data_IF_768618046451
#
_entry.id   IF_768618046451
#
_cell.length_a   1.000
_cell.length_b   1.000
_cell.length_c   1.000
_cell.angle_alpha   90.00
_cell.angle_beta   90.00
_cell.angle_gamma   90.00
#
_symmetry.space_group_name_H-M   'P 1'
#
loop_
_entity.id
_entity.type
_entity.pdbx_description
1 polymer ?
#
# COMPACT_ATOMS: atom_id res chain seq x y z
N UNK A 1 89.87 38.26 -23.90
CA UNK A 1 88.88 38.71 -24.54
C UNK A 1 88.61 37.46 -25.47
N UNK A 2 87.53 37.77 -25.98
CA UNK A 2 86.53 36.57 -27.54
C UNK A 2 86.45 35.52 -26.92
N UNK A 3 85.55 34.99 -27.43
CA UNK A 3 85.23 33.45 -26.69
C UNK A 3 85.00 32.44 -27.85
N UNK A 4 85.02 31.26 -27.82
CA UNK A 4 84.95 30.27 -28.53
C UNK A 4 85.43 28.90 -27.74
N UNK A 5 84.18 27.94 -27.93
CA UNK A 5 84.82 26.21 -28.38
C UNK A 5 84.97 24.94 -27.43
N UNK A 6 84.91 24.20 -26.75
CA UNK A 6 84.45 23.65 -26.56
C UNK A 6 85.95 22.14 -26.65
N UNK A 7 86.20 21.70 -25.41
CA UNK A 7 87.22 20.90 -25.54
C UNK A 7 86.78 19.46 -24.19
N UNK A 8 86.80 18.16 -24.59
CA UNK A 8 86.51 17.33 -23.72
C UNK A 8 87.30 16.99 -22.71
N UNK A 9 87.03 15.75 -22.04
CA UNK A 9 86.40 14.42 -21.90
C UNK A 9 85.47 13.48 -21.14
N UNK A 10 85.55 12.23 -21.39
CA UNK A 10 85.25 11.40 -20.45
C UNK A 10 85.30 11.27 -19.23
N UNK A 11 84.63 10.99 -17.85
CA UNK A 11 85.11 10.47 -17.04
C UNK A 11 83.93 9.80 -16.76
N UNK A 12 84.07 8.55 -15.82
CA UNK A 12 84.99 7.39 -16.10
C UNK A 12 85.15 6.93 -14.04
N UNK A 13 84.31 6.02 -13.99
CA UNK A 13 84.36 5.68 -12.33
C UNK A 13 84.27 6.35 -11.14
N UNK A 14 84.37 6.16 -10.38
CA UNK A 14 83.81 4.62 -8.98
C UNK A 14 83.61 5.13 -7.53
N UNK A 15 82.03 4.70 -7.49
CA UNK A 15 82.06 3.37 -5.95
C UNK A 15 82.80 4.01 -5.13
N UNK A 16 81.95 4.44 -3.88
CA UNK A 16 81.98 4.71 -2.65
C UNK A 16 80.50 4.65 -2.20
N UNK A 17 79.72 3.90 -0.94
CA UNK A 17 79.81 2.75 -0.20
C UNK A 17 78.92 3.26 0.87
N UNK A 18 78.31 2.47 1.33
CA UNK A 18 77.53 2.06 2.51
C UNK A 18 77.88 2.97 3.59
N UNK A 19 77.34 3.26 5.21
CA UNK A 19 75.84 3.25 4.99
C UNK A 19 75.64 4.21 6.43
N UNK A 20 74.82 4.79 7.23
CA UNK A 20 73.17 4.56 7.65
C UNK A 20 72.64 5.32 7.57
N UNK A 21 70.95 5.00 7.57
CA UNK A 21 70.01 5.75 8.39
C UNK A 21 68.64 5.07 8.36
N UNK A 22 68.79 4.19 9.03
CA UNK A 22 67.28 3.50 9.86
C UNK A 22 65.81 3.64 9.24
N UNK A 23 65.37 2.69 9.03
CA UNK A 23 63.94 2.85 8.87
C UNK A 23 62.59 3.84 9.47
N UNK A 24 61.97 4.47 8.69
CA UNK A 24 60.71 5.24 9.32
C UNK A 24 59.66 3.75 8.68
N UNK A 25 59.10 3.39 9.65
CA UNK A 25 57.88 2.48 8.70
C UNK A 25 56.72 3.59 8.15
N UNK A 26 56.34 3.21 7.19
CA UNK A 26 55.05 3.39 6.49
C UNK A 26 54.38 1.93 6.20
N UNK A 27 53.26 1.65 6.49
CA UNK A 27 52.60 0.52 6.39
C UNK A 27 52.52 -0.01 5.09
N UNK A 28 53.05 -0.95 4.19
CA UNK A 28 52.56 -1.26 2.90
C UNK A 28 51.42 -1.66 3.01
N UNK A 29 50.23 -1.22 2.28
CA UNK A 29 49.20 -1.62 2.45
C UNK A 29 48.89 -2.74 0.84
N UNK A 30 48.65 -3.90 1.46
CA UNK A 30 48.72 -5.18 0.48
C UNK A 30 47.12 -5.20 -0.22
N UNK A 31 48.07 -5.40 -1.80
CA UNK A 31 46.68 -4.67 -2.82
C UNK A 31 46.17 -6.76 -2.75
N UNK A 32 45.41 -6.69 -1.73
CA UNK A 32 44.79 -7.95 -1.66
C UNK A 32 43.81 -7.88 -3.30
N UNK A 33 44.13 -8.57 -4.48
CA UNK A 33 43.09 -8.50 -5.78
C UNK A 33 41.65 -8.61 -5.00
N UNK A 34 41.00 -8.00 -5.35
CA UNK A 34 39.63 -7.63 -4.94
C UNK A 34 38.78 -8.81 -5.83
N UNK A 35 38.68 -10.31 -5.22
CA UNK A 35 37.80 -10.99 -6.53
C UNK A 35 36.00 -10.44 -6.96
N UNK A 36 36.48 -10.09 -8.15
CA UNK A 36 35.70 -9.52 -9.25
C UNK A 36 34.58 -10.90 -9.69
N UNK A 37 34.18 -11.52 -8.74
CA UNK A 37 33.26 -12.74 -9.48
C UNK A 37 31.82 -11.87 -9.57
N UNK A 38 31.59 -12.02 -10.86
CA UNK A 38 30.64 -11.72 -11.73
C UNK A 38 29.31 -11.23 -10.58
N UNK A 39 29.13 -10.44 -10.44
CA UNK A 39 27.98 -9.45 -9.37
C UNK A 39 26.77 -10.40 -10.52
N UNK A 40 26.13 -10.74 -9.18
CA UNK A 40 24.52 -11.54 -9.49
C UNK A 40 23.90 -10.87 -9.85
N UNK A 41 24.01 -10.04 -10.95
CA UNK A 41 22.56 -9.69 -11.71
C UNK A 41 21.40 -10.72 -11.92
N UNK A 42 20.86 -11.40 -10.61
CA UNK A 42 19.57 -11.76 -10.66
C UNK A 42 18.59 -10.83 -11.41
N UNK A 43 17.65 -11.18 -11.95
CA UNK A 43 16.65 -10.30 -12.61
C UNK A 43 16.16 -9.14 -11.22
N UNK A 44 16.40 -7.80 -11.58
CA UNK A 44 15.87 -7.07 -10.64
C UNK A 44 13.93 -7.54 -10.44
N UNK A 45 13.79 -7.91 -9.12
CA UNK A 45 12.36 -8.40 -8.87
C UNK A 45 11.47 -7.42 -9.02
N UNK A 46 11.05 -7.48 -10.59
CA UNK A 46 9.60 -6.02 -10.37
C UNK A 46 8.27 -6.77 -10.12
N UNK A 47 8.73 -7.08 -9.02
CA UNK A 47 7.35 -7.61 -8.74
C UNK A 47 6.45 -6.02 -7.99
N UNK A 48 4.83 -5.98 -7.76
CA UNK A 48 4.52 -5.23 -7.18
C UNK A 48 5.51 -3.81 -6.94
N UNK A 49 5.06 -2.03 -6.97
CA UNK A 49 5.34 -1.56 -5.86
C UNK A 49 4.95 -1.49 -4.29
N UNK A 50 5.55 -1.58 -3.53
CA UNK A 50 5.03 -1.93 -2.17
C UNK A 50 4.53 -0.58 -2.03
N UNK A 51 3.64 -0.66 -1.65
CA UNK A 51 3.23 0.89 -1.01
C UNK A 51 3.77 1.68 -0.27
N UNK A 52 4.77 1.14 0.67
CA UNK A 52 5.49 1.59 1.79
C UNK A 52 5.43 2.25 2.73
N UNK A 53 4.43 0.67 2.91
CA UNK A 53 3.35 1.09 4.35
C UNK A 53 3.83 1.23 5.29
N UNK A 54 4.31 2.32 6.77
CA UNK A 54 5.07 1.87 7.45
C UNK A 54 4.44 1.17 9.10
N UNK A 55 5.31 0.83 9.85
CA UNK A 55 5.30 0.40 11.18
C UNK A 55 3.84 0.92 12.03
N UNK A 56 2.98 0.46 12.69
CA UNK A 56 2.35 1.65 13.36
C UNK A 56 1.00 1.07 13.92
N UNK A 57 0.78 1.72 15.27
CA UNK A 57 -0.45 1.64 16.20
C UNK A 57 -1.26 2.56 16.54
N UNK A 58 -1.79 3.51 15.31
CA UNK A 58 -2.40 4.57 15.41
C UNK A 58 -4.24 4.78 16.21
N UNK A 59 -4.52 5.45 17.09
CA UNK A 59 -5.78 5.18 17.92
C UNK A 59 -6.63 5.06 17.16
N UNK A 60 -7.83 4.08 17.20
CA UNK A 60 -9.10 4.44 16.39
C UNK A 60 -10.01 5.38 17.18
N UNK A 61 -10.04 6.80 16.88
CA UNK A 61 -11.16 8.04 17.35
C UNK A 61 -12.03 8.63 16.71
N UNK A 62 -11.41 8.30 14.96
CA UNK A 62 -11.79 9.22 14.24
C UNK A 62 -11.08 10.24 13.47
N UNK A 63 -9.96 10.80 14.31
CA UNK A 63 -9.31 11.90 14.08
C UNK A 63 -7.73 11.03 13.62
N UNK A 64 -7.64 11.15 11.88
CA UNK A 64 -6.47 11.44 10.99
C UNK A 64 -5.25 11.96 11.60
N UNK A 65 -4.23 11.52 12.26
CA UNK A 65 -3.83 12.77 12.98
C UNK A 65 -2.02 12.51 12.95
N UNK A 66 -1.33 12.52 14.33
CA UNK A 66 -0.19 12.55 14.67
C UNK A 66 0.20 11.39 15.18
N UNK A 67 -0.18 10.63 15.34
CA UNK A 67 -0.44 9.55 15.66
C UNK A 67 -0.29 8.31 14.72
N UNK A 68 -1.02 8.69 13.64
CA UNK A 68 -0.35 8.11 12.06
C UNK A 68 1.02 8.37 11.85
N UNK A 69 1.71 6.99 11.53
CA UNK A 69 3.47 7.03 11.30
C UNK A 69 3.30 7.83 9.73
N UNK A 70 4.64 8.67 9.90
CA UNK A 70 5.02 9.16 8.53
C UNK A 70 5.24 8.24 7.71
N UNK A 71 5.03 8.44 6.32
CA UNK A 71 5.07 7.78 4.95
C UNK A 71 3.53 6.76 4.61
N UNK A 72 2.81 7.29 6.26
CA UNK A 72 1.54 5.92 6.17
C UNK A 72 0.42 6.11 4.69
N UNK A 73 0.53 7.73 4.23
CA UNK A 73 0.10 8.19 2.93
C UNK A 73 -0.02 7.06 1.89
N UNK A 74 -0.17 6.54 1.56
CA UNK A 74 -0.44 5.19 0.06
C UNK A 74 -0.72 5.75 -1.12
N UNK A 75 -2.00 6.50 -1.21
CA UNK A 75 -2.75 6.79 -2.02
C UNK A 75 -3.10 8.08 -2.07
N UNK A 76 -3.46 9.02 -2.86
CA UNK A 76 -4.43 10.45 -2.59
C UNK A 76 -5.21 10.50 -4.05
N UNK A 77 -6.42 11.27 -3.71
CA UNK A 77 -7.30 12.01 -5.41
C UNK A 77 -6.48 13.33 -5.09
N UNK A 78 -6.30 13.45 -6.58
CA UNK A 78 -6.56 15.10 -6.75
C UNK A 78 -7.63 15.21 -7.71
N UNK A 79 -8.34 14.83 -8.57
CA UNK A 79 -9.28 14.55 -9.30
C UNK A 79 -10.73 15.33 -8.30
N UNK A 80 -11.67 16.42 -8.09
CA UNK A 80 -13.21 16.35 -7.71
C UNK A 80 -13.84 15.25 -8.19
N UNK A 81 -14.65 14.84 -7.08
CA UNK A 81 -16.36 14.00 -6.87
C UNK A 81 -16.82 14.25 -8.36
N UNK A 82 -17.42 14.03 -9.08
CA UNK A 82 -18.45 13.93 -9.83
C UNK A 82 -20.00 14.33 -8.99
N UNK A 83 -19.91 13.37 -7.84
CA UNK A 83 -21.13 13.58 -6.58
C UNK A 83 -21.31 14.41 -5.81
N UNK A 84 -20.83 15.54 -5.86
CA UNK A 84 -20.02 16.75 -4.85
C UNK A 84 -19.14 16.39 -4.35
N UNK A 85 -17.91 17.27 -4.67
CA UNK A 85 -16.17 17.23 -3.57
C UNK A 85 -16.56 17.83 -1.98
N UNK A 86 -17.42 17.96 -1.64
CA UNK A 86 -18.16 18.34 -0.29
C UNK A 86 -18.82 17.33 0.38
N UNK A 87 -19.25 16.55 -0.75
CA UNK A 87 -20.45 15.34 -0.28
C UNK A 87 -19.56 13.47 -0.39
N UNK A 88 -19.58 13.74 -1.21
CA UNK A 88 -19.45 12.02 -1.48
C UNK A 88 -17.61 11.63 -2.14
N UNK A 89 -16.83 12.05 -1.73
CA UNK A 89 -14.99 12.67 -2.12
C UNK A 89 -14.23 11.70 -1.05
N UNK A 90 -13.75 11.24 -1.79
CA UNK A 90 -12.36 10.28 -1.07
C UNK A 90 -11.20 11.05 -1.22
N UNK A 91 -10.43 11.54 -0.51
CA UNK A 91 -9.19 12.50 -0.59
C UNK A 91 -7.73 11.50 -0.82
N UNK A 92 -7.81 10.96 0.57
CA UNK A 92 -6.31 9.48 0.98
C UNK A 92 -6.55 8.69 1.69
N UNK A 93 -6.03 7.49 1.01
CA UNK A 93 -5.54 6.67 2.30
C UNK A 93 -4.64 6.55 2.78
N UNK A 94 -4.55 6.02 4.33
CA UNK A 94 -3.14 6.18 4.91
C UNK A 94 -3.11 4.08 5.56
N UNK A 95 -1.90 3.70 5.03
CA UNK A 95 -1.89 2.48 5.56
C UNK A 95 -1.16 2.35 6.67
N UNK A 96 -1.30 1.39 8.10
CA UNK A 96 0.21 1.35 9.22
C UNK A 96 -0.34 0.07 9.35
N UNK A 97 0.54 -0.71 10.14
CA UNK A 97 0.10 -1.85 10.33
C UNK A 97 1.47 -2.38 11.34
N UNK A 98 0.86 -2.99 12.94
CA UNK A 98 1.90 -4.10 13.72
C UNK A 98 1.43 -5.27 13.72
N UNK A 99 2.37 -6.32 14.78
CA UNK A 99 2.77 -7.40 14.67
C UNK A 99 0.91 -8.22 14.88
N UNK A 100 -0.40 -7.47 15.58
CA UNK A 100 -1.34 -7.79 15.35
C UNK A 100 -2.58 -7.14 14.78
N UNK A 101 -2.29 -6.62 13.95
CA UNK A 101 -3.44 -5.56 13.29
C UNK A 101 -2.72 -4.59 11.94
N UNK A 102 -3.78 -4.72 10.92
CA UNK A 102 -3.59 -3.84 9.62
C UNK A 102 -4.75 -2.71 10.16
N UNK A 103 -4.17 -1.27 9.92
CA UNK A 103 -4.54 0.33 10.12
C UNK A 103 -5.07 0.95 8.76
N UNK A 104 -6.32 1.02 8.78
CA UNK A 104 -6.41 2.23 7.33
C UNK A 104 -7.37 2.99 7.89
N UNK A 105 -6.95 4.22 7.54
CA UNK A 105 -7.23 5.78 7.54
C UNK A 105 -7.79 6.34 6.40
N UNK A 106 -8.72 6.61 5.88
CA UNK A 106 -9.01 7.53 4.89
C UNK A 106 -9.98 8.75 5.19
N UNK A 107 -9.17 9.26 4.45
CA UNK A 107 -10.08 10.96 4.68
C UNK A 107 -10.87 10.93 3.58
N UNK A 108 -12.13 11.64 3.46
CA UNK A 108 -12.74 11.44 2.68
C UNK A 108 -14.62 11.88 3.61
N UNK A 109 -15.31 12.48 2.47
CA UNK A 109 -16.63 11.75 2.95
C UNK A 109 -17.37 11.73 2.34
N UNK A 110 -18.47 10.72 2.74
CA UNK A 110 -20.04 10.24 2.28
C UNK A 110 -20.79 10.54 3.06
N UNK A 111 -22.07 10.91 1.91
CA UNK A 111 -23.45 11.43 2.64
C UNK A 111 -24.22 10.26 2.90
N UNK A 112 -25.44 10.51 4.20
CA UNK A 112 -26.35 9.59 4.48
C UNK A 112 -26.69 7.96 3.46
N UNK A 113 -27.01 8.46 2.20
CA UNK A 113 -27.49 7.83 1.26
C UNK A 113 -26.85 7.04 0.53
N UNK A 114 -25.47 6.89 0.82
CA UNK A 114 -24.37 6.51 -0.12
C UNK A 114 -23.11 5.24 0.67
N UNK A 115 -22.77 4.53 0.23
CA UNK A 115 -21.43 4.21 1.04
C UNK A 115 -19.80 3.93 0.71
N UNK A 116 -19.13 4.26 1.89
CA UNK A 116 -17.71 3.87 1.25
C UNK A 116 -17.12 2.24 1.48
N UNK A 117 -16.44 1.77 0.74
CA UNK A 117 -16.15 0.33 0.94
C UNK A 117 -14.39 0.05 0.74
N UNK A 118 -14.10 -0.27 1.64
CA UNK A 118 -12.41 -1.25 1.31
C UNK A 118 -12.57 -2.31 0.44
N UNK A 119 -12.30 -2.82 -0.43
CA UNK A 119 -12.03 -4.29 -1.14
C UNK A 119 -10.84 -4.51 -0.68
N UNK A 120 -10.44 -6.14 -0.71
CA UNK A 120 -8.85 -6.44 -0.17
C UNK A 120 -9.19 -8.26 -0.57
N UNK A 121 -8.24 -7.98 -1.09
CA UNK A 121 -7.48 -9.32 -1.60
C UNK A 121 -6.43 -9.72 -0.82
N UNK A 122 -6.40 -10.96 -0.34
CA UNK A 122 -5.55 -11.16 1.15
C UNK A 122 -4.48 -12.16 0.55
N UNK A 123 -4.04 -12.33 -0.63
CA UNK A 123 -2.79 -13.29 -1.62
C UNK A 123 -3.01 -12.33 -3.10
N UNK A 124 -3.09 -11.23 -3.28
CA UNK A 124 -2.85 -10.44 -4.35
C UNK A 124 -1.41 -10.91 -4.80
N UNK A 125 -1.31 -11.11 -6.19
CA UNK A 125 -0.94 -11.39 -6.97
C UNK A 125 -0.87 -11.11 -8.27
N UNK A 126 0.05 -9.67 -8.72
CA UNK A 126 -0.07 -8.30 -9.84
C UNK A 126 0.07 -9.76 -11.05
N UNK A 127 -1.03 -9.94 -12.13
CA UNK A 127 -0.71 -10.87 -13.42
C UNK A 127 -0.69 -12.29 -13.11
N UNK A 128 -0.80 -12.73 -12.55
CA UNK A 128 -1.42 -13.82 -11.40
C UNK A 128 -2.67 -14.18 -12.07
N UNK A 129 -3.30 -15.46 -12.02
CA UNK A 129 -5.04 -15.42 -11.77
C UNK A 129 -5.44 -15.57 -10.50
N UNK A 130 -6.58 -14.66 -10.32
CA UNK A 130 -6.81 -14.46 -9.10
C UNK A 130 -7.67 -15.22 -8.65
N UNK A 131 -7.37 -15.63 -6.83
CA UNK A 131 -8.32 -16.24 -5.75
C UNK A 131 -9.56 -15.00 -6.18
N UNK A 132 -10.51 -15.65 -4.81
CA UNK A 132 -11.47 -14.49 -4.24
C UNK A 132 -13.11 -14.42 -5.59
N UNK A 133 -13.03 -13.13 -5.45
CA UNK A 133 -14.44 -12.52 -6.11
C UNK A 133 -13.71 -11.17 -7.12
N UNK A 134 -13.94 -11.74 -8.44
CA UNK A 134 -13.08 -10.69 -9.75
C UNK A 134 -13.87 -10.00 -10.13
N UNK A 135 -15.08 -10.51 -10.57
CA UNK A 135 -16.37 -9.60 -10.91
C UNK A 135 -17.22 -9.54 -9.73
N UNK A 136 -17.08 -8.47 -8.93
CA UNK A 136 -17.58 -8.29 -7.88
C UNK A 136 -19.22 -7.89 -7.69
N UNK A 137 -19.63 -7.28 -8.91
CA UNK A 137 -21.05 -7.31 -9.48
C UNK A 137 -21.72 -8.71 -9.67
N UNK A 138 -21.02 -9.53 -9.14
CA UNK A 138 -21.70 -11.07 -8.75
C UNK A 138 -22.09 -11.23 -7.49
N UNK A 139 -22.09 -10.26 -6.53
CA UNK A 139 -22.29 -10.55 -5.31
C UNK A 139 -23.85 -9.78 -5.09
N UNK A 140 -24.51 -10.52 -4.28
CA UNK A 140 -26.13 -10.64 -4.43
C UNK A 140 -26.49 -10.51 -2.85
N UNK A 141 -25.72 -10.33 -1.89
CA UNK A 141 -26.42 -9.63 -0.65
C UNK A 141 -27.21 -8.74 -0.73
N UNK A 142 -28.36 -9.01 -0.46
CA UNK A 142 -29.39 -7.44 -0.05
C UNK A 142 -29.88 -7.17 1.50
N UNK A 143 -29.62 -8.10 1.97
CA UNK A 143 -29.97 -7.95 3.60
C UNK A 143 -29.49 -6.90 4.46
N UNK A 144 -28.89 -5.78 4.08
CA UNK A 144 -28.53 -4.50 4.83
C UNK A 144 -27.62 -3.30 3.74
N UNK A 145 -28.02 -2.20 4.82
CA UNK A 145 -27.58 -1.00 3.79
C UNK A 145 -26.23 -1.03 3.18
N UNK A 146 -25.54 -1.80 4.34
CA UNK A 146 -23.77 -2.02 3.96
C UNK A 146 -23.83 -3.15 2.84
N UNK A 147 -24.67 -4.01 2.91
CA UNK A 147 -24.36 -5.62 2.34
C UNK A 147 -25.25 -5.04 0.84
N UNK A 148 -25.80 -4.12 0.66
CA UNK A 148 -26.45 -3.77 -0.89
C UNK A 148 -25.37 -3.10 -1.41
N UNK A 149 -24.56 -2.11 -0.82
CA UNK A 149 -23.93 -1.70 -1.55
C UNK A 149 -22.58 -1.96 -1.75
N UNK A 150 -21.85 -3.35 -0.70
CA UNK A 150 -21.11 -4.38 -1.09
C UNK A 150 -21.52 -4.88 -2.66
N UNK A 151 -22.73 -5.48 -3.03
CA UNK A 151 -23.27 -5.73 -4.22
C UNK A 151 -23.15 -4.76 -5.05
N UNK A 152 -22.02 -4.52 -5.42
CA UNK A 152 -22.55 -2.89 -6.38
C UNK A 152 -22.06 -3.53 -7.40
N UNK A 153 -22.33 -2.98 -8.59
CA UNK A 153 -22.03 -2.98 -9.72
C UNK A 153 -20.68 -2.93 -10.50
N UNK A 154 -19.84 -3.67 -9.59
CA UNK A 154 -18.50 -3.19 -10.21
C UNK A 154 -18.46 -4.82 -10.96
N UNK A 155 -18.18 -4.53 -12.92
CA UNK A 155 -18.12 -5.92 -13.29
C UNK A 155 -16.94 -6.26 -13.77
N UNK A 156 -15.36 -5.05 -13.13
CA UNK A 156 -13.90 -5.37 -13.63
C UNK A 156 -13.12 -5.39 -12.40
N UNK A 157 -12.34 -6.04 -12.05
CA UNK A 157 -10.91 -5.40 -11.41
C UNK A 157 -9.79 -5.72 -11.82
N UNK A 158 -8.74 -4.75 -11.48
CA UNK A 158 -7.58 -5.82 -11.91
C UNK A 158 -6.90 -6.91 -12.21
N UNK A 159 -6.23 -7.28 -12.91
CA UNK A 159 -5.83 -8.77 -13.29
C UNK A 159 -5.10 -8.63 -11.84
N UNK A 160 -5.33 -10.06 -11.37
CA UNK A 160 -4.10 -10.69 -10.12
C UNK A 160 -5.36 -10.18 -9.47
N UNK A 161 -6.17 -9.27 -8.98
CA UNK A 161 -6.96 -9.13 -7.81
C UNK A 161 -8.40 -9.52 -7.75
N UNK A 162 -8.39 -10.10 -6.52
CA UNK A 162 -9.92 -10.77 -6.19
C UNK A 162 -10.28 -10.12 -4.97
N UNK A 163 -11.74 -9.60 -5.06
CA UNK A 163 -12.12 -9.48 -3.29
C UNK A 163 -12.05 -10.88 -2.58
N UNK A 164 -11.79 -10.99 -1.32
CA UNK A 164 -11.74 -11.47 -0.46
C UNK A 164 -12.32 -10.75 0.40
N UNK A 165 -12.26 -9.78 1.04
CA UNK A 165 -12.85 -9.11 2.44
C UNK A 165 -13.41 -8.04 1.91
N UNK A 166 -14.59 -7.23 2.44
CA UNK A 166 -14.99 -5.84 2.47
C UNK A 166 -15.10 -5.42 3.52
N UNK A 167 -14.50 -4.11 3.95
CA UNK A 167 -14.59 -3.76 5.05
C UNK A 167 -15.19 -2.10 4.56
N UNK A 168 -16.41 -1.92 5.22
CA UNK A 168 -17.41 -0.26 4.50
C UNK A 168 -18.05 0.23 5.62
N UNK A 169 -18.19 1.41 5.47
CA UNK A 169 -19.64 2.10 6.09
C UNK A 169 -20.71 2.89 5.31
N UNK A 170 -21.40 2.90 5.98
CA UNK A 170 -22.59 4.16 5.32
C UNK A 170 -22.76 5.30 5.95
N UNK A 171 -22.44 6.23 5.31
CA UNK A 171 -22.95 7.85 5.47
C UNK A 171 -21.97 8.82 6.42
N UNK A 172 -21.29 7.80 7.31
CA UNK A 172 -20.20 8.48 8.00
C UNK A 172 -20.53 9.23 8.84
N UNK A 173 -21.65 9.55 9.12
CA UNK A 173 -22.33 9.78 10.71
C UNK A 173 -22.00 9.63 11.84
N UNK A 174 -20.93 10.03 12.55
CA UNK A 174 -20.10 9.57 13.47
C UNK A 174 -20.75 8.32 14.27
N UNK A 175 -20.05 7.01 13.26
CA UNK A 175 -20.18 5.72 13.66
C UNK A 175 -18.77 5.03 14.78
N UNK A 176 -19.15 4.26 15.49
CA UNK A 176 -18.40 3.54 16.54
C UNK A 176 -18.40 2.13 15.81
N UNK A 177 -17.87 1.17 15.81
CA UNK A 177 -18.11 -0.34 15.79
C UNK A 177 -16.56 -0.90 16.20
N UNK A 178 -17.27 -1.45 16.74
CA UNK A 178 -16.15 -2.94 17.86
C UNK A 178 -17.17 -4.32 18.03
N UNK A 179 -17.90 -4.08 17.46
CA UNK A 179 -19.00 -5.32 17.30
C UNK A 179 -19.70 -5.53 15.61
N UNK A 180 -20.64 -6.36 15.55
CA UNK A 180 -21.25 -6.44 14.28
C UNK A 180 -22.51 -5.45 13.79
N UNK A 181 -21.99 -4.41 13.19
CA UNK A 181 -23.18 -3.97 12.67
C UNK A 181 -23.26 -3.44 11.17
N UNK A 182 -24.51 -3.66 10.40
CA UNK A 182 -25.46 -3.71 9.55
C UNK A 182 -25.46 -2.29 8.09
N UNK A 183 -24.10 -1.64 8.88
CA UNK A 183 -23.39 -0.20 8.30
C UNK A 183 -22.35 -0.08 8.25
N UNK A 184 -21.80 -0.51 9.18
CA UNK A 184 -20.39 -0.59 9.08
C UNK A 184 -19.27 -1.75 9.64
N UNK A 185 -18.46 -2.19 8.98
CA UNK A 185 -17.68 -3.24 9.76
C UNK A 185 -16.91 -3.87 8.36
N UNK A 186 -16.73 -5.11 9.10
CA UNK A 186 -15.87 -6.26 7.90
C UNK A 186 -17.37 -7.40 7.48
N UNK A 187 -16.71 -7.98 6.30
CA UNK A 187 -17.61 -8.75 5.67
C UNK A 187 -16.62 -10.12 4.86
N UNK A 188 -16.71 -11.00 5.08
CA UNK A 188 -15.65 -12.05 3.91
C UNK A 188 -17.04 -12.30 2.86
N UNK A 189 -16.27 -12.07 1.63
CA UNK A 189 -16.97 -12.20 0.22
C UNK A 189 -16.39 -13.48 -0.62
N UNK A 190 -15.31 -14.12 -0.20
CA UNK A 190 -14.58 -14.80 -0.94
C UNK A 190 -15.36 -16.12 -0.86
N UNK A 191 -16.49 -16.56 -0.07
CA UNK A 191 -16.96 -17.85 0.29
C UNK A 191 -17.48 -18.06 -0.67
N UNK A 192 -18.02 -19.04 -1.38
CA UNK A 192 -18.30 -19.71 -2.68
C UNK A 192 -20.08 -19.77 -1.97
N UNK A 193 -19.89 -19.85 -1.11
CA UNK A 193 -21.68 -19.90 -0.17
C UNK A 193 -22.05 -18.95 0.54
N UNK A 194 -21.83 -17.75 0.16
CA UNK A 194 -21.97 -16.73 0.90
C UNK A 194 -22.54 -15.66 0.36
N UNK A 195 -22.40 -15.88 -1.04
CA UNK A 195 -22.08 -14.67 -2.13
C UNK A 195 -23.85 -13.73 -2.04
N UNK A 196 -24.82 -14.47 -1.47
CA UNK A 196 -25.86 -13.75 -1.64
C UNK A 196 -26.31 -13.57 0.10
N UNK A 197 -25.38 -13.83 1.08
CA UNK A 197 -25.46 -13.82 2.80
C UNK A 197 -23.87 -13.86 2.93
N UNK A 198 -23.41 -12.47 3.12
CA UNK A 198 -22.04 -11.92 3.55
C UNK A 198 -22.01 -12.52 4.74
N UNK A 199 -20.29 -13.41 4.80
CA UNK A 199 -20.28 -14.04 6.30
C UNK A 199 -19.73 -12.49 7.23
N UNK A 200 -20.35 -12.19 8.26
CA UNK A 200 -19.88 -11.15 9.17
C UNK A 200 -18.46 -11.47 9.84
N UNK A 201 -17.95 -10.68 10.29
CA UNK A 201 -16.38 -10.95 10.72
C UNK A 201 -16.57 -9.88 12.14
N UNK A 202 -15.90 -10.50 13.30
CA UNK A 202 -15.38 -9.80 14.11
C UNK A 202 -13.80 -9.72 14.28
N UNK A 203 -13.26 -8.50 14.80
CA UNK A 203 -11.91 -8.42 15.06
C UNK A 203 -11.74 -6.81 14.27
N UNK A 204 -12.46 -6.51 13.58
CA UNK A 204 -11.88 -5.01 13.36
C UNK A 204 -12.76 -3.99 14.42
N UNK A 205 -12.08 -2.74 14.90
CA UNK A 205 -12.64 -1.83 15.30
C UNK A 205 -12.22 -0.42 14.58
N UNK A 206 -13.87 0.67 14.17
CA UNK A 206 -13.83 1.58 13.73
C UNK A 206 -14.30 3.05 13.99
N UNK A 207 -13.66 3.91 13.75
CA UNK A 207 -14.43 5.02 13.76
C UNK A 207 -14.49 6.20 12.85
N UNK A 208 -15.34 6.51 12.58
CA UNK A 208 -15.82 7.19 10.94
C UNK A 208 -16.79 8.57 11.46
N UNK A 209 -15.82 9.28 11.20
CA UNK A 209 -16.70 10.75 11.52
C UNK A 209 -17.08 11.66 10.65
N UNK A 210 -17.88 12.53 10.98
CA UNK A 210 -18.28 13.66 9.64
C UNK A 210 -17.95 14.99 9.87
N UNK A 211 -18.52 16.15 9.37
CA UNK A 211 -17.96 17.42 9.39
C UNK A 211 -17.23 18.14 8.60
N UNK A 212 -16.21 18.88 9.82
CA UNK A 212 -14.94 19.85 8.90
C UNK A 212 -13.87 18.80 9.01
N UNK A 213 -13.47 17.94 9.41
CA UNK A 213 -12.50 16.81 9.22
C UNK A 213 -13.33 15.67 8.64
N UNK A 214 -13.82 15.05 7.69
CA UNK A 214 -14.33 14.44 7.90
C UNK A 214 -13.53 12.64 7.64
N UNK A 215 -13.81 11.84 8.16
CA UNK A 215 -12.55 10.65 8.16
C UNK A 215 -13.05 8.92 8.43
N UNK A 216 -12.44 8.25 8.33
CA UNK A 216 -12.82 6.85 8.84
C UNK A 216 -11.15 6.21 9.18
N UNK A 217 -11.03 6.06 10.38
CA UNK A 217 -10.04 5.27 11.12
C UNK A 217 -10.63 3.34 11.08
N UNK A 218 -10.02 2.53 10.62
CA UNK A 218 -10.32 1.09 10.80
C UNK A 218 -9.05 0.72 11.27
N UNK A 219 -8.94 -0.67 12.50
CA UNK A 219 -7.70 -1.38 12.65
C UNK A 219 -9.03 -2.97 12.61
N UNK A 220 -7.91 -3.43 11.70
CA UNK A 220 -8.78 -5.32 11.63
C UNK A 220 -7.45 -6.01 11.87
N UNK A 221 -7.67 -6.87 12.60
CA UNK A 221 -6.51 -8.10 13.48
C UNK A 221 -6.53 -9.00 12.03
N UNK A 222 -5.28 -9.19 11.93
CA UNK A 222 -4.79 -10.37 11.01
C UNK A 222 -5.87 -11.56 11.31
N UNK A 223 -5.84 -11.74 12.38
CA UNK A 223 -6.79 -13.44 12.61
C UNK A 223 -8.10 -12.92 12.26
N UNK A 224 -8.70 -11.81 12.15
CA UNK A 224 -10.08 -11.99 11.54
C UNK A 224 -10.21 -11.84 9.77
N UNK A 225 -8.61 -10.82 9.42
CA UNK A 225 -8.48 -10.72 7.94
C UNK A 225 -8.58 -11.98 7.50
N UNK A 226 -7.64 -12.54 7.99
CA UNK A 226 -6.66 -14.07 7.45
C UNK A 226 -8.00 -15.35 8.14
N UNK A 227 -8.68 -15.47 8.97
CA UNK A 227 -9.42 -16.39 9.71
C UNK A 227 -8.71 -16.88 10.34
N UNK A 228 -7.54 -16.83 11.03
CA UNK A 228 -6.66 -17.59 11.42
C UNK A 228 -4.81 -16.81 11.08
N UNK A 229 -3.78 -17.46 11.44
CA UNK A 229 -2.86 -16.74 11.14
C UNK A 229 -2.55 -16.49 10.13
N UNK A 230 -2.18 -15.37 9.73
CA UNK A 230 -1.36 -14.90 8.39
C UNK A 230 -0.57 -15.38 8.12
N UNK A 231 -0.17 -15.66 6.53
CA UNK A 231 1.02 -15.80 6.08
C UNK A 231 2.41 -14.86 6.77
N UNK A 232 3.60 -15.54 7.06
CA UNK A 232 4.45 -14.58 7.08
C UNK A 232 5.44 -13.43 6.31
N UNK A 233 4.88 -13.77 4.87
CA UNK A 233 4.86 -12.32 4.41
C UNK A 233 4.03 -12.75 3.29
N UNK A 234 2.41 -11.64 3.65
CA UNK A 234 1.36 -11.51 2.98
C UNK A 234 1.47 -10.65 1.97
N UNK A 235 1.32 -10.67 0.54
CA UNK A 235 1.21 -9.58 -0.33
C UNK A 235 -0.70 -9.15 0.06
N UNK A 236 -0.92 -7.89 0.33
CA UNK A 236 -2.48 -7.54 0.25
C UNK A 236 -2.45 -6.63 -0.82
N UNK A 237 -3.32 -6.80 -1.68
CA UNK A 237 -3.87 -5.95 -2.62
C UNK A 237 -5.58 -4.60 -2.19
N UNK A 238 -5.63 -3.85 -2.19
CA UNK A 238 -6.33 -2.87 -1.84
C UNK A 238 -7.53 -1.80 -2.69
N UNK A 239 -8.32 -1.56 -2.77
CA UNK A 239 -8.86 -0.59 -3.06
C UNK A 239 -10.58 -0.08 -2.86
N UNK A 240 -10.17 1.74 -2.42
CA UNK A 240 -11.01 2.17 -1.96
C UNK A 240 -12.30 2.54 -2.70
N UNK A 241 -13.46 2.60 -2.63
CA UNK A 241 -14.59 2.99 -3.57
C UNK A 241 -15.79 4.18 -2.96
N UNK A 242 -16.58 5.14 -3.60
CA UNK A 242 -17.73 5.20 -3.19
C UNK A 242 -18.93 4.46 -4.27
N UNK A 243 -19.82 4.18 -3.23
CA UNK A 243 -20.92 3.64 -4.37
C UNK A 243 -22.12 4.53 -3.66
N UNK A 244 -23.88 4.79 -3.77
CA UNK A 244 -24.95 4.53 -3.36
C UNK A 244 -25.48 3.65 -2.57
N UNK A 245 -26.33 3.61 -1.24
CA UNK A 245 -26.15 2.47 -0.48
C UNK A 245 -26.99 1.23 -1.16
N UNK A 246 -27.36 1.47 -2.39
CA UNK A 246 -28.19 0.25 -3.08
C UNK A 246 -27.33 -0.57 -3.88
N UNK A 247 -25.81 0.04 -4.30
CA UNK A 247 -24.72 -0.46 -4.79
C UNK A 247 -25.09 -0.40 -6.49
N UNK A 248 -26.31 -0.15 -6.98
CA UNK A 248 -26.66 0.03 -8.41
C UNK A 248 -26.23 1.14 -9.34
N UNK A 249 -25.97 2.22 -8.04
CA UNK A 249 -25.64 3.86 -9.04
C UNK A 249 -23.98 3.95 -8.82
N UNK A 250 -23.47 3.71 -10.00
CA UNK A 250 -21.60 3.67 -10.22
C UNK A 250 -21.24 5.15 -11.24
N UNK A 251 -21.96 6.14 -11.20
CA UNK A 251 -22.00 7.00 -11.99
C UNK A 251 -21.07 8.05 -11.28
N UNK A 252 -19.74 7.45 -10.03
CA UNK A 252 -18.78 8.30 -9.57
C UNK A 252 -17.66 7.65 -9.94
N UNK A 253 -16.49 8.32 -10.69
CA UNK A 253 -15.57 7.01 -10.62
C UNK A 253 -14.40 7.62 -9.01
N UNK A 254 -14.62 8.15 -8.00
CA UNK A 254 -14.05 7.96 -7.10
C UNK A 254 -13.02 6.98 -6.41
N UNK A 255 -12.12 7.08 -6.64
CA UNK A 255 -11.65 5.85 -6.10
C UNK A 255 -10.17 5.87 -5.13
N UNK A 256 -9.78 5.02 -4.83
CA UNK A 256 -8.36 5.11 -3.93
C UNK A 256 -7.51 3.81 -3.96
N UNK A 257 -6.87 3.56 -5.10
CA UNK A 257 -6.11 4.68 -5.84
C UNK A 257 -6.59 5.54 -7.17
N UNK A 258 -6.49 6.47 -7.55
CA UNK A 258 -7.20 7.65 -8.32
C UNK A 258 -7.23 6.60 -9.55
N UNK A 259 -8.32 7.14 -10.23
CA UNK A 259 -8.30 6.39 -11.57
C UNK A 259 -8.08 6.91 -12.49
N UNK A 260 -7.57 6.75 -14.09
CA UNK A 260 -7.42 7.77 -14.96
C UNK A 260 -8.75 8.46 -14.88
N UNK A 261 -8.63 9.55 -15.97
CA UNK A 261 -9.16 9.98 -17.20
C UNK A 261 -9.96 8.95 -18.06
N UNK A 262 -11.35 9.04 -18.02
CA UNK A 262 -12.07 8.32 -18.99
C UNK A 262 -11.94 6.44 -18.64
N UNK A 263 -11.20 6.53 -17.33
CA UNK A 263 -12.04 4.85 -16.85
C UNK A 263 -12.92 4.98 -16.33
N UNK A 264 -13.94 3.65 -16.94
CA UNK A 264 -15.49 3.21 -16.95
C UNK A 264 -15.76 3.36 -14.93
N UNK A 265 -16.77 3.84 -14.36
CA UNK A 265 -17.10 3.95 -13.01
C UNK A 265 -17.36 2.75 -12.33
N UNK A 266 -17.42 1.66 -13.65
CA UNK A 266 -18.09 0.09 -13.36
C UNK A 266 -16.98 -0.68 -13.19
N UNK A 267 -15.99 -0.49 -13.03
CA UNK A 267 -14.35 -0.82 -13.33
C UNK A 267 -13.67 -0.56 -12.23
N UNK A 268 -12.60 -1.08 -11.49
CA UNK A 268 -11.72 -0.69 -10.68
C UNK A 268 -10.15 -0.66 -11.86
N UNK A 269 -9.82 -0.01 -12.03
CA UNK A 269 -8.16 -0.39 -12.42
C UNK A 269 -7.03 -0.18 -12.17
N UNK A 270 -7.01 0.37 -10.41
CA UNK A 270 -5.74 -0.14 -9.68
C UNK A 270 -6.06 -0.34 -8.43
N UNK A 271 -4.61 -0.79 -7.76
CA UNK A 271 -4.45 -1.65 -6.75
C UNK A 271 -3.65 -0.78 -6.25
N UNK A 272 -3.50 -0.83 -4.90
CA UNK A 272 -2.20 -0.74 -3.71
C UNK A 272 -2.24 -1.78 -3.04
N UNK A 273 -1.13 -1.94 -3.44
CA UNK A 273 -0.28 -3.60 -3.29
C UNK A 273 0.38 -2.98 -1.93
N UNK A 274 0.31 -3.90 -0.86
CA UNK A 274 1.51 -4.08 0.72
C UNK A 274 1.73 -5.01 1.22
N UNK A 275 2.70 -5.29 1.67
CA UNK A 275 3.80 -6.56 2.26
C UNK A 275 4.24 -5.91 3.45
N UNK A 276 3.74 -6.36 4.52
CA UNK A 276 3.76 -6.08 5.85
C UNK A 276 4.94 -7.36 6.53
N UNK A 277 6.00 -6.77 6.74
CA UNK A 277 6.84 -7.70 7.47
C UNK A 277 6.42 -8.43 9.17
N UNK A 278 5.65 -9.25 9.46
CA UNK A 278 4.71 -9.73 10.08
C UNK A 278 5.91 -10.63 11.67
#
# INVERSE_FOLDING_TARGET
>A
MDAGAADRPEVGASDAGSVDAGSADVPRVDATATDLGPADAGPADAGPADAGSPRGTPVIDGVIGSDWPAGAIVATNTVPSSWGPTLNALRSIRVAWDSSRLYLGISGTVEATNAMMVFIDRDYLPGMTATGVTAISTLTDGVGSLDNAISCNITEAPSGFGADMVWGTRGMLMKTATALDASIGLRDVSCPTCRSDFRWTLGDAAVCVGGATPACEVSIEWSALYGGAPPPLPMLGLFVRITNAEGDSLANNQCLPQQADGDLPTTARRVLSFSPGL
#
